data_IF_695246154915
#
_entry.id   IF_695246154915
#
_cell.length_a   1.000
_cell.length_b   1.000
_cell.length_c   1.000
_cell.angle_alpha   90.00
_cell.angle_beta   90.00
_cell.angle_gamma   90.00
#
_symmetry.space_group_name_H-M   'P 1'
#
loop_
_entity.id
_entity.type
_entity.pdbx_description
1 polymer ?
#
# COMPACT_ATOMS: atom_id res chain seq x y z
N UNK A 1 -13.83 -1.74 8.17
CA UNK A 1 -13.05 -1.81 7.81
C UNK A 1 -11.99 -1.36 6.98
N UNK A 2 -10.87 -1.11 7.55
CA UNK A 2 -9.52 -0.51 6.81
C UNK A 2 -8.76 -1.25 6.53
N UNK A 3 -8.34 -1.28 4.77
CA UNK A 3 -7.53 -1.87 4.33
C UNK A 3 -6.41 -0.99 3.65
N UNK A 4 -5.28 -1.28 3.61
CA UNK A 4 -3.89 -0.42 3.35
C UNK A 4 -3.52 -1.73 2.01
N UNK A 5 -3.15 -0.72 1.12
CA UNK A 5 -2.68 -1.44 -0.10
C UNK A 5 -1.13 -1.23 -0.02
N UNK A 6 -0.30 -2.38 -0.14
CA UNK A 6 0.87 -2.57 -0.93
C UNK A 6 1.43 -2.03 -2.09
N UNK A 7 2.38 -1.33 -2.12
CA UNK A 7 2.62 -0.64 -3.09
C UNK A 7 2.42 -1.24 -4.90
N UNK A 8 2.81 -2.45 -4.68
CA UNK A 8 2.59 -3.45 -5.82
C UNK A 8 0.92 -3.56 -6.03
N UNK A 9 0.01 -3.72 -4.84
CA UNK A 9 -1.36 -3.76 -5.27
C UNK A 9 -1.91 -2.92 -6.14
N UNK A 10 -1.35 -2.12 -5.44
CA UNK A 10 -2.10 -0.82 -6.14
C UNK A 10 -1.72 -0.51 -7.67
N UNK A 11 -0.62 -0.59 -8.02
CA UNK A 11 -0.18 -1.17 -9.48
C UNK A 11 -0.80 -2.06 -10.28
N UNK A 12 -1.45 -3.00 -9.69
CA UNK A 12 -1.77 -4.29 -10.29
C UNK A 12 -3.42 -3.88 -10.91
N UNK A 13 -4.16 -2.95 -9.35
CA UNK A 13 -5.49 -2.69 -9.30
C UNK A 13 -6.05 -2.14 -11.18
N UNK A 14 -4.68 -1.28 -11.32
CA UNK A 14 -4.41 -0.35 -12.78
C UNK A 14 -4.23 -1.35 -14.10
N UNK A 15 -3.05 -1.84 -13.58
CA UNK A 15 -2.25 -2.04 -15.05
C UNK A 15 -2.09 -3.92 -15.01
N UNK A 16 -2.47 -4.49 -14.12
CA UNK A 16 -2.62 -6.34 -14.10
C UNK A 16 -3.96 -6.48 -12.86
N UNK A 17 -5.05 -6.46 -12.91
CA UNK A 17 -5.73 -6.42 -12.58
C UNK A 17 -6.34 -8.43 -11.77
N UNK A 18 -5.98 -9.17 -13.10
CA UNK A 18 -5.76 -10.58 -13.00
C UNK A 18 -4.95 -11.16 -11.89
N UNK A 19 -4.17 -10.15 -11.53
CA UNK A 19 -2.73 -10.79 -10.57
C UNK A 19 -3.51 -10.83 -9.26
N UNK A 20 -4.51 -9.89 -8.93
CA UNK A 20 -5.50 -9.60 -7.40
C UNK A 20 -6.51 -10.84 -6.83
N UNK A 21 -6.26 -11.69 -6.20
CA UNK A 21 -7.32 -12.47 -5.73
C UNK A 21 -8.46 -12.21 -5.60
N UNK A 22 -9.66 -12.72 -6.07
CA UNK A 22 -11.42 -12.39 -5.77
C UNK A 22 -11.48 -11.77 -4.50
N UNK A 23 -11.42 -12.86 -3.76
CA UNK A 23 -11.50 -11.81 -2.04
C UNK A 23 -10.94 -10.53 -1.99
N UNK A 24 -9.66 -10.52 -2.66
CA UNK A 24 -9.13 -8.99 -2.76
C UNK A 24 -9.57 -8.12 -2.64
N UNK A 25 -9.98 -8.44 -4.10
CA UNK A 25 -11.07 -7.69 -5.27
C UNK A 25 -12.34 -7.28 -4.82
N UNK A 26 -13.18 -8.17 -4.16
CA UNK A 26 -14.33 -8.06 -3.47
C UNK A 26 -14.37 -7.25 -2.14
N UNK A 27 -13.26 -7.20 -1.81
CA UNK A 27 -12.79 -5.92 -0.72
C UNK A 27 -12.47 -4.38 -1.07
N UNK A 28 -11.73 -4.76 -1.80
CA UNK A 28 -11.57 -3.11 -2.72
C UNK A 28 -12.87 -2.53 -3.24
N UNK A 29 -14.33 -3.52 -3.60
CA UNK A 29 -15.10 -2.93 -4.03
C UNK A 29 -15.97 -2.31 -3.19
N UNK A 30 -15.79 -3.20 -2.12
CA UNK A 30 -16.98 -3.10 -0.76
C UNK A 30 -16.73 -1.71 -0.85
N UNK A 31 -18.16 -1.02 -0.72
CA UNK A 31 -18.71 -0.14 0.21
C UNK A 31 -18.22 0.58 1.34
N UNK A 32 -18.14 -0.86 1.80
CA UNK A 32 -17.95 -0.12 3.77
C UNK A 32 -16.48 -0.66 4.16
N UNK A 33 -15.95 -0.66 3.44
CA UNK A 33 -14.35 -1.09 3.40
C UNK A 33 -13.46 0.49 2.61
N UNK A 34 -13.21 1.06 4.02
CA UNK A 34 -11.86 2.53 3.26
C UNK A 34 -10.65 1.39 3.27
N UNK A 35 -10.34 1.97 1.64
CA UNK A 35 -8.98 1.51 1.40
C UNK A 35 -8.13 2.67 0.98
N UNK A 36 -6.52 2.60 1.77
CA UNK A 36 -5.89 3.42 1.55
C UNK A 36 -4.42 3.06 1.18
N UNK A 37 -3.96 3.99 0.80
CA UNK A 37 -2.93 4.07 -0.04
C UNK A 37 -1.45 4.60 1.07
N UNK A 38 -0.82 4.44 1.18
CA UNK A 38 0.60 5.31 1.98
C UNK A 38 1.28 6.12 1.26
N UNK A 39 1.41 7.31 1.68
CA UNK A 39 2.46 8.60 1.59
C UNK A 39 3.37 7.65 0.90
N UNK A 40 3.81 6.58 1.49
CA UNK A 40 5.44 5.84 1.65
C UNK A 40 5.21 5.34 0.01
N UNK A 41 3.84 4.29 -0.35
CA UNK A 41 4.11 3.91 -1.63
C UNK A 41 3.64 5.00 -2.57
N UNK A 42 3.47 6.33 -2.50
CA UNK A 42 3.96 7.23 -3.61
C UNK A 42 5.12 8.36 -4.08
N UNK A 43 6.37 8.06 -2.63
CA UNK A 43 6.76 8.31 -2.93
C UNK A 43 8.04 7.22 -3.48
N UNK A 44 7.47 6.05 -3.27
CA UNK A 44 8.58 4.94 -3.65
C UNK A 44 8.22 5.08 -5.67
N UNK A 45 6.91 5.13 -5.56
CA UNK A 45 6.54 5.20 -7.14
C UNK A 45 7.39 6.69 -7.99
N UNK A 46 7.00 7.63 -6.88
CA UNK A 46 7.90 8.60 -8.11
C UNK A 46 9.39 8.45 -7.99
N UNK A 47 9.98 7.96 -7.07
CA UNK A 47 11.28 7.69 -7.37
C UNK A 47 11.80 6.55 -8.42
N UNK A 48 10.87 5.37 -8.46
CA UNK A 48 11.12 4.44 -9.67
C UNK A 48 10.51 4.56 -10.71
N UNK A 49 10.05 5.83 -11.12
CA UNK A 49 9.56 6.40 -12.02
C UNK A 49 10.35 7.30 -12.95
N UNK A 50 11.17 8.14 -11.54
CA UNK A 50 12.20 8.89 -11.81
C UNK A 50 13.51 8.48 -12.87
N UNK A 51 13.72 6.98 -12.23
CA UNK A 51 14.64 5.79 -12.43
C UNK A 51 14.34 5.68 -13.80
N UNK A 52 13.29 5.31 -13.87
CA UNK A 52 13.19 4.58 -15.44
C UNK A 52 12.33 3.04 -15.05
N UNK A 53 12.32 2.81 -13.57
CA UNK A 53 11.95 1.34 -13.08
C UNK A 53 10.62 1.06 -12.97
N UNK A 54 9.76 2.00 -13.12
CA UNK A 54 8.46 2.23 -13.32
C UNK A 54 7.95 2.75 -14.43
N UNK A 55 7.30 2.58 -15.12
CA UNK A 55 6.17 2.70 -16.39
C UNK A 55 5.11 3.47 -16.02
N UNK A 56 4.86 4.55 -15.92
CA UNK A 56 3.07 4.90 -15.51
C UNK A 56 2.86 5.63 -17.17
N UNK A 57 1.22 5.03 -17.33
CA UNK A 57 0.16 5.46 -18.18
C UNK A 57 -0.17 7.10 -18.06
N UNK A 58 -0.25 7.33 -16.83
CA UNK A 58 -0.27 8.87 -16.55
C UNK A 58 0.44 9.81 -15.53
N UNK A 59 0.53 10.61 -15.69
CA UNK A 59 1.66 11.30 -14.48
C UNK A 59 1.20 11.08 -12.93
N UNK A 60 1.86 10.49 -12.48
CA UNK A 60 1.57 10.05 -10.42
C UNK A 60 0.26 10.95 -10.30
N UNK A 61 1.18 12.48 -10.10
CA UNK A 61 -0.22 13.37 -9.64
C UNK A 61 -1.30 12.97 -9.93
N UNK A 62 -1.35 12.81 -11.13
CA UNK A 62 -3.00 12.76 -11.81
C UNK A 62 -3.46 10.74 -11.64
N UNK A 63 -2.69 10.13 -11.53
CA UNK A 63 -3.46 8.79 -11.37
C UNK A 63 -3.31 8.98 -9.87
N UNK A 64 -3.04 9.65 -9.04
CA UNK A 64 -3.85 9.37 -7.40
C UNK A 64 -4.72 10.47 -7.29
N UNK A 65 -4.77 11.16 -8.10
CA UNK A 65 -6.23 12.09 -8.10
C UNK A 65 -7.28 11.06 -8.50
N UNK A 66 -7.05 10.61 -9.66
CA UNK A 66 -8.28 10.28 -10.49
C UNK A 66 -8.30 8.69 -9.41
N UNK A 67 -7.55 7.95 -8.98
CA UNK A 67 -7.79 7.08 -7.93
C UNK A 67 -8.58 7.57 -6.64
N UNK A 68 -8.83 8.74 -6.62
CA UNK A 68 -8.79 9.03 -4.79
C UNK A 68 -10.53 9.46 -5.25
N UNK A 69 -10.60 10.01 -6.84
CA UNK A 69 -11.83 10.89 -6.90
C UNK A 69 -13.19 9.83 -7.31
N UNK A 70 -12.46 8.43 -8.39
CA UNK A 70 -13.19 8.18 -8.97
C UNK A 70 -13.42 6.08 -8.08
N UNK A 71 -12.75 6.39 -7.37
CA UNK A 71 -12.98 4.90 -6.33
C UNK A 71 -12.62 5.19 -4.63
N UNK A 72 -12.72 6.38 -4.56
CA UNK A 72 -12.93 6.80 -2.64
C UNK A 72 -11.39 6.35 -2.23
N UNK A 73 -10.47 5.90 -2.93
CA UNK A 73 -8.99 5.39 -2.04
C UNK A 73 -8.67 7.42 -1.25
N UNK A 74 -8.37 6.86 -0.13
CA UNK A 74 -7.62 7.52 1.17
C UNK A 74 -6.08 7.86 1.17
N UNK A 75 -5.65 8.96 0.89
CA UNK A 75 -3.78 8.40 1.15
C UNK A 75 -3.95 8.51 2.59
N UNK A 76 -3.09 7.96 3.37
CA UNK A 76 -2.23 8.16 4.92
C UNK A 76 -0.94 8.63 4.25
N UNK A 77 -1.37 9.56 6.08
CA UNK A 77 -0.29 10.48 5.95
C UNK A 77 0.80 9.47 7.23
N UNK A 78 2.19 10.57 6.48
CA UNK A 78 2.95 9.52 7.56
C UNK A 78 3.53 10.37 8.87
N UNK A 79 3.11 9.86 9.57
CA UNK A 79 3.26 10.23 11.19
C UNK A 79 4.33 10.04 11.84
N UNK A 80 5.21 10.74 12.68
CA UNK A 80 5.94 10.45 13.42
C UNK A 80 6.17 9.39 14.27
N UNK A 81 4.62 8.99 14.76
CA UNK A 81 4.67 7.81 15.65
C UNK A 81 5.01 6.79 14.73
N UNK A 82 4.59 6.98 13.28
CA UNK A 82 5.55 5.54 12.36
C UNK A 82 6.45 5.43 11.96
N UNK A 83 7.54 6.68 12.39
CA UNK A 83 8.64 6.60 11.96
C UNK A 83 9.67 6.03 13.37
N UNK A 84 8.63 6.07 14.54
CA UNK A 84 9.66 6.16 15.33
C UNK A 84 9.36 4.31 15.89
N UNK A 85 8.17 3.65 15.54
CA UNK A 85 7.88 2.77 15.52
C UNK A 85 9.11 1.48 14.57
N UNK A 86 9.57 1.96 13.75
CA UNK A 86 10.52 1.75 13.04
C UNK A 86 11.79 0.95 13.62
N UNK A 87 12.27 1.25 14.90
CA UNK A 87 12.88 1.24 15.62
C UNK A 87 13.34 -0.38 16.25
N UNK A 88 11.84 -0.18 16.50
CA UNK A 88 11.59 -1.79 17.06
C UNK A 88 10.93 -3.23 16.26
N UNK A 89 10.54 -2.67 14.80
CA UNK A 89 10.43 -3.58 13.83
C UNK A 89 11.54 -4.96 13.52
N UNK A 90 11.20 -6.12 13.32
CA UNK A 90 12.20 -6.92 13.05
C UNK A 90 12.83 -6.29 11.85
N UNK A 91 14.12 -7.37 11.67
CA UNK A 91 14.55 -6.94 10.15
C UNK A 91 14.41 -7.97 9.10
N UNK A 92 13.15 -8.60 9.13
CA UNK A 92 12.77 -9.83 8.35
C UNK A 92 12.82 -8.91 6.62
N UNK A 93 12.49 -7.87 6.60
CA UNK A 93 12.14 -7.29 5.68
C UNK A 93 13.63 -5.99 5.16
N UNK A 94 13.79 -5.55 4.40
CA UNK A 94 15.38 -4.78 4.42
C UNK A 94 14.42 -3.30 3.48
N UNK A 95 13.33 -3.13 2.98
CA UNK A 95 13.05 -2.34 2.06
C UNK A 95 12.18 -1.04 2.78
N UNK A 96 13.19 -0.07 3.08
CA UNK A 96 12.36 0.97 4.04
C UNK A 96 10.67 1.28 3.41
N UNK A 97 10.67 1.67 2.53
CA UNK A 97 9.49 2.00 2.23
C UNK A 97 8.04 0.56 2.59
N UNK A 98 8.49 -0.45 2.45
CA UNK A 98 8.06 -1.67 3.05
C UNK A 98 7.87 -1.72 4.41
N UNK A 99 8.94 -1.29 5.03
CA UNK A 99 9.10 -1.56 6.64
C UNK A 99 7.97 -0.20 7.37
N UNK A 100 7.56 1.07 6.44
CA UNK A 100 6.91 2.06 6.92
C UNK A 100 5.62 1.39 6.77
N UNK A 101 5.37 1.04 6.08
CA UNK A 101 4.12 0.67 5.25
C UNK A 101 3.47 -0.51 6.58
N UNK A 102 4.51 -1.37 6.74
CA UNK A 102 4.47 -2.43 7.99
C UNK A 102 3.95 -1.47 9.00
N UNK A 103 4.46 -0.48 9.81
CA UNK A 103 4.07 -0.09 11.26
C UNK A 103 2.83 1.13 11.10
N UNK A 104 2.66 1.22 9.76
CA UNK A 104 1.72 1.90 9.50
C UNK A 104 0.32 1.08 9.63
N UNK A 105 0.34 -0.21 8.96
CA UNK A 105 -0.65 -1.16 9.21
C UNK A 105 -0.76 -1.40 11.27
N UNK A 106 0.06 -1.82 11.48
CA UNK A 106 -0.14 -2.07 12.82
C UNK A 106 -0.31 -0.97 13.96
N UNK A 107 0.07 0.05 13.52
CA UNK A 107 -0.13 1.37 14.59
C UNK A 107 -2.00 1.94 13.83
N UNK A 108 -2.44 1.83 13.21
CA UNK A 108 -3.51 2.34 12.24
C UNK A 108 -4.58 0.93 12.50
N UNK A 109 -4.10 -0.11 12.69
CA UNK A 109 -5.12 -1.21 12.97
C UNK A 109 -6.01 -1.43 11.21
N UNK A 110 -5.00 -1.32 10.75
CA UNK A 110 -5.62 -1.64 9.04
C UNK A 110 -4.89 -3.16 8.33
N UNK A 111 -5.55 -3.81 7.76
CA UNK A 111 -5.22 -4.89 7.03
C UNK A 111 -4.59 -4.65 6.24
N UNK A 112 -3.75 -5.43 6.04
CA UNK A 112 -2.45 -4.98 4.47
C UNK A 112 -3.01 -6.29 3.79
N UNK A 113 -3.00 -5.42 2.35
CA UNK A 113 -2.92 -6.51 1.23
C UNK A 113 -1.69 -7.16 0.38
N UNK A 114 -1.07 -7.37 1.07
CA UNK A 114 0.15 -7.84 -0.17
C UNK A 114 -0.03 -9.16 -0.72
N UNK A 115 0.91 -9.28 -1.72
CA UNK A 115 1.21 -10.68 -2.44
C UNK A 115 2.79 -10.97 -1.69
N UNK A 116 3.49 -10.50 -1.09
CA UNK A 116 4.68 -10.55 -0.38
C UNK A 116 4.89 -11.31 1.01
N UNK A 117 5.46 -12.54 0.69
CA UNK A 117 5.21 -13.47 1.67
C UNK A 117 6.16 -13.14 3.10
N UNK A 118 7.23 -12.37 3.04
CA UNK A 118 7.80 -11.66 4.27
C UNK A 118 7.25 -11.48 4.99
N UNK A 119 5.83 -10.24 4.78
CA UNK A 119 5.06 -9.34 5.43
C UNK A 119 4.31 -10.55 6.99
N UNK A 120 4.16 -11.96 6.23
CA UNK A 120 4.14 -12.98 7.50
C UNK A 120 4.63 -13.12 8.16
N UNK A 121 5.91 -12.51 8.71
CA UNK A 121 7.24 -12.39 9.95
C UNK A 121 6.86 -11.34 10.47
N UNK A 122 6.07 -10.70 10.39
CA UNK A 122 5.20 -9.47 11.24
C UNK A 122 4.12 -10.22 11.67
N UNK A 123 3.94 -8.96 13.30
CA UNK A 123 2.82 -9.24 14.03
C UNK A 123 1.21 -8.12 13.00
N UNK A 124 1.20 -8.32 12.07
CA UNK A 124 -0.08 -7.40 11.25
C UNK A 124 -0.69 -8.28 10.29
N UNK A 125 -2.36 -7.82 10.38
CA UNK A 125 -3.18 -8.92 9.86
C UNK A 125 -3.11 -8.49 7.90
N UNK A 126 -2.80 -9.40 7.59
CA UNK A 126 -2.05 -9.34 6.26
C UNK A 126 -3.18 -10.18 5.52
N UNK A 127 -3.46 -9.72 4.50
CA UNK A 127 -4.27 -11.03 3.64
C UNK A 127 -3.95 -10.54 2.03
N UNK A 128 -4.04 -11.67 1.37
CA UNK A 128 -3.85 -12.37 0.27
C UNK A 128 -4.45 -13.77 -0.58
#
# INVERSE_FOLDING_TARGET
MNLLLDTHVFLWLRHAPHKIPQHIMALYEDMHCDVFLSMASIWEMQIKNQLGKLTLDLPLNELIEQQCLDNGLQILGIESAHIYALKNLPTHHNDPFDRLILVQAQLENMKLASADSVFKHYAVDGIW
#
